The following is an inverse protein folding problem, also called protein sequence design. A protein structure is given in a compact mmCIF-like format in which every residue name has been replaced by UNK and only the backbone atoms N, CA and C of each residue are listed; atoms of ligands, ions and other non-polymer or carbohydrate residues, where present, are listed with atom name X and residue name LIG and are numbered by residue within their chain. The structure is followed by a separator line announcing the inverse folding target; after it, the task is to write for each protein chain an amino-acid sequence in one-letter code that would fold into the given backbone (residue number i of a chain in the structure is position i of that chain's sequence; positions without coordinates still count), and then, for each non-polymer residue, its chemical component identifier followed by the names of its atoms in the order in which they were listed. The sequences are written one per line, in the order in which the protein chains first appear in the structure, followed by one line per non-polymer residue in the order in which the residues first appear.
data_IF_088198385797
#
_entry.id   IF_088198385797
#
_cell.length_a   1.000
_cell.length_b   1.000
_cell.length_c   1.000
_cell.angle_alpha   90.00
_cell.angle_beta   90.00
_cell.angle_gamma   90.00
#
_symmetry.space_group_name_H-M   'P 1'
#
loop_
_entity.id
_entity.type
_entity.pdbx_description
1 polymer ?
#
# COMPACT_ATOMS: atom_id res chain seq x y z
N UNK A 1 18.52 11.44 -19.15
CA UNK A 1 17.80 12.33 -17.93
C UNK A 1 16.67 11.88 -17.88
N UNK A 2 16.14 11.08 -18.39
CA UNK A 2 14.75 10.37 -17.95
C UNK A 2 14.70 9.04 -16.78
N UNK A 3 16.15 8.31 -17.02
CA UNK A 3 16.19 7.07 -15.84
C UNK A 3 16.56 7.39 -14.59
N UNK A 4 17.24 8.60 -15.29
CA UNK A 4 18.10 9.18 -13.58
C UNK A 4 16.43 10.10 -12.91
N UNK A 5 15.55 10.69 -13.62
CA UNK A 5 14.73 11.25 -13.15
C UNK A 5 13.44 9.93 -12.39
N UNK A 6 13.26 8.74 -13.07
CA UNK A 6 12.77 7.66 -12.60
C UNK A 6 13.63 7.08 -11.38
N UNK A 7 15.21 6.90 -11.25
CA UNK A 7 15.57 6.23 -10.12
C UNK A 7 15.47 7.21 -8.87
N UNK A 8 15.78 8.80 -8.88
CA UNK A 8 15.62 9.54 -7.63
C UNK A 8 14.15 9.79 -7.45
N UNK A 9 13.04 9.77 -8.46
CA UNK A 9 11.73 9.78 -7.91
C UNK A 9 11.73 8.27 -7.36
N UNK A 10 11.83 6.97 -7.15
CA UNK A 10 11.12 6.05 -7.11
C UNK A 10 11.78 5.48 -6.01
N UNK A 11 12.67 5.90 -5.68
CA UNK A 11 13.86 5.82 -4.42
C UNK A 11 12.62 6.00 -3.04
N UNK A 12 12.33 7.57 -2.93
CA UNK A 12 11.24 7.55 -1.96
C UNK A 12 9.91 6.31 -1.81
N UNK A 13 9.39 5.96 -2.39
CA UNK A 13 8.39 4.92 -2.64
C UNK A 13 8.82 3.57 -2.35
N UNK A 14 9.97 2.99 -2.46
CA UNK A 14 10.78 1.32 -2.18
C UNK A 14 11.14 1.61 -0.94
N UNK A 15 11.67 2.96 -0.48
CA UNK A 15 11.70 3.49 0.83
C UNK A 15 10.56 3.37 1.83
N UNK A 16 9.56 3.92 1.07
CA UNK A 16 8.47 3.81 2.04
C UNK A 16 7.58 2.77 2.14
N UNK A 17 7.84 1.65 1.70
CA UNK A 17 7.38 0.40 2.12
C UNK A 17 8.13 -0.16 3.89
N UNK A 18 9.21 0.44 4.39
CA UNK A 18 9.40 0.40 5.38
C UNK A 18 9.11 1.32 6.93
N UNK A 19 9.05 2.62 5.90
CA UNK A 19 8.68 3.83 7.04
C UNK A 19 7.46 3.98 7.10
N UNK A 20 6.39 3.18 6.62
CA UNK A 20 4.85 3.54 6.22
C UNK A 20 4.26 3.03 7.34
N UNK A 21 4.80 1.80 7.97
CA UNK A 21 3.99 0.80 8.78
C UNK A 21 4.15 2.28 10.10
N UNK A 22 5.46 2.50 10.89
CA UNK A 22 5.97 3.01 12.27
C UNK A 22 5.30 3.91 12.15
N UNK A 23 5.42 4.89 10.79
CA UNK A 23 4.68 6.16 10.47
C UNK A 23 3.28 6.03 11.23
N UNK A 24 2.35 5.16 10.62
CA UNK A 24 0.73 5.10 10.47
C UNK A 24 0.93 4.57 12.13
N UNK A 25 1.19 4.00 12.94
CA UNK A 25 1.09 3.15 14.32
C UNK A 25 1.41 4.43 15.43
N UNK A 26 2.40 5.66 15.00
CA UNK A 26 2.91 6.59 15.75
C UNK A 26 2.09 7.91 15.63
N UNK A 27 1.69 8.05 14.33
CA UNK A 27 1.02 9.12 14.33
C UNK A 27 -0.75 9.16 13.67
N UNK A 28 -0.74 7.54 13.56
CA UNK A 28 -2.28 7.82 12.79
C UNK A 28 -2.44 7.56 11.41
N UNK A 29 -3.36 6.84 10.91
CA UNK A 29 -3.62 6.63 9.00
C UNK A 29 -3.89 8.10 8.78
N UNK A 30 -4.99 8.79 9.10
CA UNK A 30 -5.37 10.21 9.06
C UNK A 30 -4.76 10.89 8.70
N UNK A 31 -3.66 11.15 9.87
CA UNK A 31 -2.85 12.55 9.79
C UNK A 31 -1.31 12.10 9.07
N UNK A 32 -1.30 10.58 8.91
CA UNK A 32 -0.01 10.17 7.69
C UNK A 32 -0.64 10.71 6.37
N UNK A 33 -1.97 10.75 6.21
CA UNK A 33 -2.36 11.06 4.96
C UNK A 33 -2.61 12.17 4.74
N UNK A 34 -2.44 13.21 5.87
CA UNK A 34 -2.28 14.77 5.71
C UNK A 34 -1.23 15.16 5.39
N UNK A 35 -0.70 15.02 6.28
CA UNK A 35 1.31 15.20 5.92
C UNK A 35 1.48 14.63 4.73
N UNK A 36 1.25 13.52 4.16
CA UNK A 36 1.44 12.99 2.42
C UNK A 36 1.17 13.89 1.70
N UNK A 37 -0.08 13.99 1.77
CA UNK A 37 -0.99 15.43 1.12
C UNK A 37 -0.67 16.52 0.74
N UNK A 38 -0.42 17.27 1.87
CA UNK A 38 0.61 18.33 2.20
C UNK A 38 1.96 18.62 1.32
N UNK A 39 2.45 17.43 1.47
CA UNK A 39 3.57 17.43 0.45
C UNK A 39 3.79 17.24 -0.80
N UNK A 40 2.74 16.36 -1.26
CA UNK A 40 2.49 16.35 -2.15
C UNK A 40 2.23 17.94 -3.09
N UNK A 41 1.05 18.39 -2.50
CA UNK A 41 1.11 19.62 -2.92
C UNK A 41 2.03 20.99 -2.81
N UNK A 42 3.03 20.43 -1.57
CA UNK A 42 4.40 21.71 -2.04
C UNK A 42 5.08 21.41 -3.22
N UNK A 43 5.42 19.50 -3.31
CA UNK A 43 5.67 19.18 -4.88
C UNK A 43 5.42 19.76 -6.52
N UNK A 44 4.09 19.31 -6.02
CA UNK A 44 3.25 19.76 -7.44
C UNK A 44 3.30 21.03 -7.78
N UNK A 45 3.26 21.96 -6.68
CA UNK A 45 3.13 23.07 -7.35
C UNK A 45 4.35 24.06 -7.48
N UNK A 46 5.75 23.50 -7.23
CA UNK A 46 6.76 23.70 -7.15
C UNK A 46 7.03 23.40 -8.77
N UNK A 47 6.98 22.09 -9.13
CA UNK A 47 6.88 21.87 -10.58
C UNK A 47 5.76 22.30 -11.68
N UNK A 48 5.09 22.90 -10.77
CA UNK A 48 3.82 23.71 -11.86
C UNK A 48 4.28 24.82 -12.10
N UNK A 49 5.43 25.92 -11.15
CA UNK A 49 5.39 26.98 -11.17
C UNK A 49 7.05 26.92 -11.59
N UNK A 50 7.29 25.84 -11.97
CA UNK A 50 9.61 25.63 -12.16
C UNK A 50 8.93 24.85 -13.71
N UNK A 51 8.63 24.19 -14.81
CA UNK A 51 8.33 22.97 -15.09
C UNK A 51 9.77 22.99 -16.18
N UNK A 52 10.22 23.97 -16.25
CA UNK A 52 11.33 24.23 -17.75
C UNK A 52 12.75 24.21 -16.97
N UNK A 53 12.75 23.95 -15.05
CA UNK A 53 13.98 23.63 -14.64
C UNK A 53 14.24 22.24 -13.69
N UNK A 54 15.32 21.52 -14.77
CA UNK A 54 15.66 20.49 -13.93
C UNK A 54 15.92 19.69 -13.05
N UNK A 55 16.59 20.95 -11.81
CA UNK A 55 16.84 20.47 -10.82
C UNK A 55 15.48 20.74 -9.70
N UNK A 56 14.94 21.89 -10.26
CA UNK A 56 13.44 21.80 -9.62
C UNK A 56 12.58 20.62 -10.15
N UNK A 57 12.63 20.41 -11.22
CA UNK A 57 11.47 18.89 -11.74
C UNK A 57 12.02 18.07 -11.06
N UNK A 58 13.13 17.55 -10.49
CA UNK A 58 13.79 16.32 -9.19
C UNK A 58 13.37 16.53 -8.28
N UNK A 59 13.21 17.96 -7.67
CA UNK A 59 13.02 18.24 -6.41
C UNK A 59 11.55 18.17 -5.91
N UNK A 60 10.72 18.36 -7.23
CA UNK A 60 9.42 18.61 -6.89
C UNK A 60 8.88 17.30 -7.21
N UNK A 61 9.64 16.39 -8.08
CA UNK A 61 9.18 14.80 -8.30
C UNK A 61 9.75 13.73 -6.98
N UNK A 62 10.65 14.11 -6.00
CA UNK A 62 11.05 13.55 -4.84
C UNK A 62 10.59 13.68 -3.99
N UNK A 63 9.48 15.29 -3.65
CA UNK A 63 9.11 15.57 -2.56
C UNK A 63 7.36 15.17 -2.91
N UNK A 64 7.37 14.95 -4.19
CA UNK A 64 5.62 14.36 -4.38
C UNK A 64 6.03 12.79 -4.29
N UNK A 65 6.75 12.38 -4.51
CA UNK A 65 6.84 11.03 -4.38
C UNK A 65 6.82 10.22 -3.02
N UNK A 66 7.52 11.10 -2.24
CA UNK A 66 7.36 10.91 -0.90
C UNK A 66 6.32 11.21 -0.47
N UNK A 67 5.67 12.38 -0.54
CA UNK A 67 4.09 12.32 -0.41
C UNK A 67 3.44 11.65 -0.47
N UNK A 68 3.26 10.38 -1.53
CA UNK A 68 3.03 9.58 -1.70
C UNK A 68 2.93 8.37 -1.11
N UNK A 69 4.05 8.39 -0.24
CA UNK A 69 3.97 7.12 0.25
C UNK A 69 2.83 6.56 1.50
N UNK A 70 2.22 7.47 2.26
CA UNK A 70 0.91 6.88 2.98
C UNK A 70 -0.10 6.54 2.08
N UNK A 71 -0.27 7.08 0.76
CA UNK A 71 -1.39 6.94 -0.58
C UNK A 71 -1.23 5.38 -0.92
N UNK A 72 0.01 4.65 -1.21
CA UNK A 72 0.74 3.33 -1.78
C UNK A 72 0.48 2.48 -0.54
N UNK A 73 0.37 2.75 0.72
CA UNK A 73 0.78 1.81 1.48
C UNK A 73 -0.48 1.61 3.02
N UNK A 74 -0.95 2.88 2.82
CA UNK A 74 -2.10 3.28 3.80
C UNK A 74 -3.36 3.20 3.67
N UNK A 75 -3.25 3.90 2.88
CA UNK A 75 -4.62 4.36 2.72
C UNK A 75 -5.62 3.30 2.57
N UNK A 76 -5.35 2.10 2.35
CA UNK A 76 -6.13 1.23 1.62
C UNK A 76 -6.41 0.27 2.67
N UNK A 77 -5.69 0.58 4.04
CA UNK A 77 -6.16 0.37 5.05
C UNK A 77 -7.58 1.03 5.53
N UNK A 78 -7.36 2.42 5.61
CA UNK A 78 -8.25 3.41 5.85
C UNK A 78 -9.95 2.96 4.98
N UNK A 79 -9.46 2.74 4.20
CA UNK A 79 -10.68 1.97 3.27
C UNK A 79 -11.29 0.45 3.89
N UNK A 80 -10.70 0.06 4.24
CA UNK A 80 -11.40 -1.63 5.20
C UNK A 80 -11.72 -1.25 6.37
N UNK A 81 -11.11 -0.11 7.38
CA UNK A 81 -12.06 0.51 8.35
C UNK A 81 -13.34 1.68 7.86
N UNK A 82 -13.52 1.94 6.69
CA UNK A 82 -14.64 2.57 6.31
C UNK A 82 -15.54 1.82 5.74
N UNK A 83 -15.13 0.35 5.42
CA UNK A 83 -16.05 -0.59 5.22
C UNK A 83 -16.88 -1.16 6.58
N UNK A 84 -16.05 -1.59 7.35
CA UNK A 84 -16.24 -1.94 8.72
C UNK A 84 -17.36 -0.70 9.22
N UNK A 85 -16.75 0.74 8.99
CA UNK A 85 -17.91 1.46 9.35
C UNK A 85 -19.70 1.48 8.42
N UNK A 86 -19.34 0.93 7.79
CA UNK A 86 -20.96 0.61 6.34
C UNK A 86 -21.27 -0.67 7.08
N UNK A 87 -20.70 -1.32 7.28
CA UNK A 87 -21.10 -2.77 7.65
C UNK A 87 -22.00 -2.33 9.37
N UNK A 88 -20.90 -1.69 10.01
CA UNK A 88 -21.59 -1.41 11.71
C UNK A 88 -22.92 -0.68 11.32
N UNK A 89 -22.86 0.17 10.57
CA UNK A 89 -24.34 1.07 10.38
C UNK A 89 -25.48 0.43 9.83
N UNK A 90 -25.04 -0.45 8.99
CA UNK A 90 -26.32 -0.79 7.06
C UNK A 90 -26.64 -2.50 7.80
N UNK A 91 -25.72 -3.05 8.28
CA UNK A 91 -25.59 -4.13 8.86
C UNK A 91 -25.45 -5.18 7.37
N UNK A 92 -24.96 -4.12 6.39
CA UNK A 92 -24.37 -4.87 5.32
C UNK A 92 -23.36 -4.99 5.16
N UNK A 93 -22.70 -6.30 4.51
CA UNK A 93 -21.01 -6.49 4.08
C UNK A 93 -20.69 -6.04 2.93
N UNK A 94 -20.29 -4.84 2.56
CA UNK A 94 -19.48 -4.46 1.20
C UNK A 94 -18.70 -4.93 0.67
N UNK A 95 -17.86 -6.24 1.56
CA UNK A 95 -16.43 -6.41 0.88
C UNK A 95 -16.51 -7.34 -0.30
N UNK A 96 -15.71 -7.11 -0.64
CA UNK A 96 -15.60 -8.30 -2.31
C UNK A 96 -16.14 -7.29 -3.02
N UNK A 97 -16.51 -7.82 -4.24
CA UNK A 97 -16.68 -7.81 -5.86
C UNK A 97 -17.79 -6.82 -5.97
N UNK A 98 -18.51 -6.14 -4.95
CA UNK A 98 -19.59 -5.29 -5.02
C UNK A 98 -19.02 -3.50 -4.15
N UNK A 99 -17.76 -4.21 -3.66
CA UNK A 99 -17.28 -2.76 -2.76
C UNK A 99 -15.77 -2.63 -3.85
N UNK A 100 -15.62 -3.35 -4.63
CA UNK A 100 -14.55 -3.08 -5.62
C UNK A 100 -15.29 -2.28 -6.65
N UNK A 101 -16.23 -2.69 -7.46
CA UNK A 101 -17.16 -2.30 -8.09
C UNK A 101 -17.86 -0.79 -8.42
N UNK A 102 -18.10 -0.85 -6.91
CA UNK A 102 -18.78 0.74 -6.72
C UNK A 102 -17.24 1.83 -6.36
N UNK A 103 -16.19 1.08 -6.13
CA UNK A 103 -15.12 1.95 -5.82
C UNK A 103 -14.48 2.16 -7.52
N UNK A 104 -14.59 1.43 -8.79
CA UNK A 104 -14.06 1.63 -9.94
C UNK A 104 -15.33 2.22 -10.59
N UNK A 105 -16.09 2.04 -10.09
CA UNK A 105 -17.24 3.55 -11.14
C UNK A 105 -16.77 4.35 -10.55
N UNK A 106 -16.96 4.54 -9.31
CA UNK A 106 -16.77 6.11 -8.75
C UNK A 106 -15.62 6.81 -9.35
N UNK A 107 -14.35 5.91 -9.04
CA UNK A 107 -12.75 6.16 -9.78
C UNK A 107 -13.09 6.73 -11.54
N UNK A 108 -13.70 5.88 -12.31
CA UNK A 108 -14.08 5.94 -13.19
C UNK A 108 -15.07 6.91 -13.97
N UNK A 109 -16.09 7.60 -13.02
CA UNK A 109 -16.81 8.34 -13.67
C UNK A 109 -16.19 10.23 -13.18
N UNK A 110 -15.51 10.31 -11.81
CA UNK A 110 -14.54 11.03 -11.96
C UNK A 110 -13.10 11.48 -12.72
N UNK A 111 -12.58 9.93 -13.23
CA UNK A 111 -11.77 10.33 -14.24
C UNK A 111 -11.62 10.16 -15.33
N UNK A 112 -13.11 10.12 -16.11
CA UNK A 112 -13.54 10.16 -17.08
C UNK A 112 -13.52 11.20 -17.61
N UNK A 113 -14.09 12.31 -17.44
CA UNK A 113 -14.32 13.96 -17.85
C UNK A 113 -12.96 14.68 -17.51
N UNK A 114 -12.03 14.31 -16.86
CA UNK A 114 -10.55 14.61 -16.86
C UNK A 114 -10.06 14.33 -18.12
N UNK A 115 -10.02 12.96 -18.48
CA UNK A 115 -8.91 12.25 -19.41
C UNK A 115 -9.84 12.50 -20.92
N UNK A 116 -11.07 12.90 -20.82
CA UNK A 116 -11.66 13.37 -22.21
C UNK A 116 -11.36 14.73 -22.40
N UNK A 117 -10.93 15.72 -21.16
CA UNK A 117 -10.77 16.75 -21.55
C UNK A 117 -9.84 17.15 -21.82
N UNK A 118 -8.30 16.61 -21.05
CA UNK A 118 -7.11 16.62 -21.26
C UNK A 118 -6.90 15.80 -23.00
N UNK A 119 -7.15 15.02 -23.01
CA UNK A 119 -7.33 14.52 -24.48
C UNK A 119 -7.59 15.54 -25.75
N UNK A 120 -9.14 16.11 -25.39
CA UNK A 120 -9.34 17.45 -26.46
C UNK A 120 -8.57 18.52 -26.60
N UNK A 121 -8.13 18.43 -25.56
CA UNK A 121 -7.40 19.76 -25.36
C UNK A 121 -5.80 19.48 -25.77
N UNK A 122 -5.13 18.19 -25.92
CA UNK A 122 -3.90 17.99 -26.60
C UNK A 122 -3.93 17.97 -27.50
N UNK A 123 -5.05 17.25 -28.44
CA UNK A 123 -5.55 16.95 -29.66
C UNK A 123 -5.42 18.41 -30.51
N UNK A 124 -6.07 19.51 -29.66
CA UNK A 124 -6.14 20.76 -30.40
C UNK A 124 -4.79 21.54 -30.06
N UNK A 125 -4.23 21.48 -29.71
CA UNK A 125 -2.62 22.11 -29.99
C UNK A 125 -1.84 21.21 -30.85
N UNK A 126 -2.75 20.06 -31.57
CA UNK A 126 -2.30 19.56 -32.61
C UNK A 126 -1.12 18.83 -32.12
N UNK A 127 -1.35 17.70 -30.98
CA UNK A 127 -0.57 16.58 -31.18
C UNK A 127 -0.99 15.37 -31.81
N UNK A 128 0.15 14.41 -32.17
CA UNK A 128 -0.07 13.46 -33.15
C UNK A 128 0.60 12.26 -32.73
N UNK A 129 -0.09 11.41 -31.89
CA UNK A 129 0.52 10.07 -31.70
C UNK A 129 1.48 9.33 -32.83
N UNK A 130 2.33 9.94 -33.44
CA UNK A 130 3.07 8.82 -34.29
C UNK A 130 4.30 8.38 -33.76
N UNK A 131 4.79 7.49 -34.31
CA UNK A 131 6.21 7.05 -33.66
C UNK A 131 7.44 8.20 -34.42
N UNK A 132 7.95 8.43 -34.19
CA UNK A 132 9.04 9.07 -34.20
C UNK A 132 9.04 10.51 -34.37
N UNK A 133 7.73 10.88 -33.85
CA UNK A 133 7.31 12.49 -34.14
C UNK A 133 7.71 13.10 -32.36
N UNK A 134 8.28 13.93 -32.34
CA UNK A 134 8.42 14.90 -31.14
C UNK A 134 7.45 15.67 -30.84
N UNK A 135 6.99 16.09 -29.87
CA UNK A 135 5.67 16.98 -29.43
C UNK A 135 6.35 18.43 -29.73
N UNK A 136 5.98 19.66 -30.14
CA UNK A 136 6.23 20.55 -29.98
C UNK A 136 6.26 21.19 -28.00
N UNK A 137 7.49 22.08 -28.07
CA UNK A 137 7.25 22.94 -26.75
C UNK A 137 6.37 23.47 -26.32
N UNK A 138 5.13 23.65 -26.44
CA UNK A 138 4.23 23.98 -26.41
C UNK A 138 3.28 22.85 -25.42
N UNK A 139 3.08 21.84 -26.51
CA UNK A 139 2.41 20.48 -25.99
C UNK A 139 3.25 20.24 -24.66
N UNK A 140 4.35 19.63 -24.65
CA UNK A 140 5.24 19.40 -23.84
C UNK A 140 5.03 19.76 -22.29
N UNK A 141 5.01 21.70 -22.52
CA UNK A 141 4.86 22.46 -22.01
C UNK A 141 2.68 22.05 -21.42
N UNK A 142 2.62 22.24 -21.99
CA UNK A 142 1.12 21.59 -21.26
C UNK A 142 0.87 20.11 -20.54
N UNK A 143 1.25 19.39 -21.02
CA UNK A 143 1.25 17.70 -20.65
C UNK A 143 2.02 17.53 -18.97
N UNK A 144 3.14 18.64 -18.94
CA UNK A 144 3.62 18.96 -18.14
C UNK A 144 3.18 19.35 -16.94
N UNK A 145 2.35 20.58 -17.16
CA UNK A 145 1.96 21.52 -15.94
C UNK A 145 0.51 21.15 -15.90
N UNK A 146 -0.67 19.93 -16.81
CA UNK A 146 -1.69 19.62 -16.82
C UNK A 146 -1.74 18.54 -15.76
N UNK A 147 -0.36 17.82 -15.58
CA UNK A 147 0.05 16.47 -14.63
C UNK A 147 0.68 17.25 -13.24
N UNK A 148 0.94 17.91 -13.05
CA UNK A 148 0.90 18.91 -11.80
C UNK A 148 0.17 19.56 -11.42
N UNK A 149 -0.95 20.31 -12.33
CA UNK A 149 -1.98 20.79 -12.18
C UNK A 149 -3.62 19.53 -11.21
N UNK A 150 -3.47 18.72 -12.00
CA UNK A 150 -4.28 17.10 -11.84
C UNK A 150 -3.93 16.63 -10.29
N UNK A 151 -2.26 16.76 -9.86
CA UNK A 151 -2.08 16.36 -8.47
C UNK A 151 -2.13 17.80 -7.71
N UNK A 152 -2.51 18.89 -7.66
CA UNK A 152 -2.35 19.82 -7.15
C UNK A 152 -4.31 19.95 -6.51
N UNK A 153 -4.71 19.65 -7.88
CA UNK A 153 -6.77 19.28 -7.19
C UNK A 153 -6.41 18.30 -6.44
N UNK A 154 -6.37 17.10 -6.10
CA UNK A 154 -6.63 16.04 -5.43
C UNK A 154 -5.93 16.19 -4.65
N UNK A 155 -4.36 16.40 -4.31
CA UNK A 155 -4.00 16.55 -3.02
C UNK A 155 -4.87 17.68 -2.54
N UNK A 156 -5.58 18.73 -2.86
CA UNK A 156 -6.36 20.02 -2.59
C UNK A 156 -7.91 19.18 -1.75
N UNK A 157 -8.43 18.21 -2.86
CA UNK A 157 -9.45 17.58 -2.55
C UNK A 157 -9.31 16.59 -1.32
N UNK A 158 -8.20 15.60 -1.09
CA UNK A 158 -8.25 14.96 -0.17
C UNK A 158 -7.70 15.86 1.22
N UNK A 159 -7.12 17.10 1.22
CA UNK A 159 -6.46 17.77 2.37
C UNK A 159 -7.97 18.40 3.12
N UNK A 160 -9.20 18.55 2.23
CA UNK A 160 -10.68 19.09 2.47
C UNK A 160 -10.94 17.73 3.37
N UNK A 161 -11.26 16.73 2.57
CA UNK A 161 -12.16 15.65 3.03
C UNK A 161 -11.69 14.99 3.92
N UNK A 162 -9.89 14.60 4.19
CA UNK A 162 -9.71 13.65 4.84
C UNK A 162 -9.95 14.13 6.61
N UNK A 163 -9.60 15.46 6.66
CA UNK A 163 -10.50 15.88 8.43
C UNK A 163 -11.90 15.62 8.46
N UNK A 164 -12.63 15.41 7.82
CA UNK A 164 -14.03 14.46 8.26
C UNK A 164 -13.83 13.19 8.54
N UNK A 165 -12.83 12.65 7.90
CA UNK A 165 -12.59 10.93 7.90
C UNK A 165 -12.44 10.76 9.37
N UNK A 166 -13.21 10.55 10.67
CA UNK A 166 -12.73 10.01 12.00
C UNK A 166 -13.44 9.09 12.38
N UNK A 167 -13.32 7.68 11.14
CA UNK A 167 -13.82 6.42 11.31
C UNK A 167 -12.63 5.79 12.44
N UNK A 168 -11.57 6.47 12.64
CA UNK A 168 -10.63 5.48 13.41
C UNK A 168 -10.10 5.94 14.72
N UNK A 169 -10.84 6.73 15.15
CA UNK A 169 -11.29 6.98 16.31
C UNK A 169 -12.27 6.15 17.07
N UNK A 170 -13.29 5.72 16.33
CA UNK A 170 -14.11 4.88 16.22
C UNK A 170 -14.32 3.30 16.03
N UNK A 171 -13.07 3.19 15.66
CA UNK A 171 -12.77 1.74 14.92
C UNK A 171 -12.73 0.50 16.50
N UNK A 172 -11.97 0.82 17.84
CA UNK A 172 -12.06 0.00 18.77
C UNK A 172 -13.88 -0.35 19.05
N UNK A 173 -15.01 0.24 19.25
CA UNK A 173 -16.35 0.20 19.01
C UNK A 173 -17.06 -0.79 17.85
N UNK A 174 -16.61 -0.14 16.87
CA UNK A 174 -16.61 -0.64 15.68
C UNK A 174 -16.89 -2.70 15.66
N UNK A 175 -15.32 -2.67 15.83
CA UNK A 175 -14.61 -3.88 15.62
C UNK A 175 -15.48 -4.62 16.97
N UNK A 176 -15.49 -3.73 18.19
CA UNK A 176 -15.59 -4.89 18.78
C UNK A 176 -17.82 -5.35 18.94
N UNK A 177 -18.49 -4.65 18.12
CA UNK A 177 -19.69 -5.04 18.03
C UNK A 177 -19.84 -5.58 16.99
N UNK A 178 -18.99 -5.61 15.57
CA UNK A 178 -18.58 -6.17 14.61
C UNK A 178 -18.83 -7.80 15.19
N UNK A 179 -17.16 -8.24 16.10
CA UNK A 179 -16.78 -9.18 16.99
C UNK A 179 -18.15 -9.74 17.32
N UNK A 180 -18.81 -9.31 17.60
CA UNK A 180 -20.06 -9.64 18.59
C UNK A 180 -21.26 -9.90 17.77
N UNK A 181 -21.58 -9.91 16.94
CA UNK A 181 -22.32 -9.92 15.67
C UNK A 181 -22.09 -11.51 14.68
N UNK A 182 -20.65 -11.49 14.69
CA UNK A 182 -19.66 -12.68 14.48
C UNK A 182 -20.02 -13.79 14.94
N UNK A 183 -19.60 -13.57 16.77
CA UNK A 183 -19.92 -14.84 17.18
C UNK A 183 -21.21 -15.19 17.71
N UNK A 184 -21.71 -14.12 17.84
CA UNK A 184 -23.53 -14.47 17.61
C UNK A 184 -23.92 -15.63 16.60
N UNK A 185 -23.46 -14.86 15.08
CA UNK A 185 -24.02 -15.52 14.21
C UNK A 185 -23.53 -17.01 13.78
N UNK A 186 -22.21 -17.51 14.72
CA UNK A 186 -21.45 -18.69 14.35
C UNK A 186 -21.94 -19.40 15.45
N UNK A 187 -22.47 -19.03 16.68
CA UNK A 187 -23.31 -19.77 17.82
C UNK A 187 -24.88 -20.29 17.11
N UNK A 188 -25.82 -19.16 16.40
CA UNK A 188 -26.65 -19.37 16.25
C UNK A 188 -26.67 -20.55 14.86
N UNK A 189 -25.48 -20.84 14.48
CA UNK A 189 -25.46 -22.17 13.58
C UNK A 189 -24.95 -23.16 13.68
N UNK A 190 -24.66 -23.56 15.29
CA UNK A 190 -24.11 -24.39 16.30
C UNK A 190 -22.56 -24.56 15.87
N UNK A 191 -21.94 -23.77 15.05
CA UNK A 191 -20.76 -23.97 15.42
C UNK A 191 -20.16 -23.37 16.69
N UNK A 192 -18.88 -24.31 16.61
CA UNK A 192 -17.79 -23.43 17.88
C UNK A 192 -17.24 -22.30 17.63
N UNK A 193 -17.12 -21.31 18.06
CA UNK A 193 -16.98 -19.92 18.30
C UNK A 193 -15.28 -20.15 18.69
N UNK A 194 -14.17 -19.85 17.58
CA UNK A 194 -12.72 -19.82 17.65
C UNK A 194 -12.81 -18.39 18.14
N UNK A 195 -11.86 -17.83 19.08
CA UNK A 195 -11.71 -16.47 19.33
C UNK A 195 -10.40 -16.25 18.21
N UNK A 196 -10.65 -14.78 17.37
CA UNK A 196 -9.67 -14.12 16.11
C UNK A 196 -8.06 -14.51 16.71
N UNK A 197 -7.69 -14.01 17.88
CA UNK A 197 -6.28 -14.44 18.48
C UNK A 197 -5.93 -15.62 18.27
N UNK A 198 -6.65 -16.85 18.96
CA UNK A 198 -6.49 -17.77 19.35
C UNK A 198 -6.53 -18.47 17.31
N UNK A 199 -7.50 -17.95 16.42
CA UNK A 199 -7.23 -18.45 15.28
C UNK A 199 -6.53 -18.64 14.49
N UNK A 200 -6.35 -17.14 14.74
CA UNK A 200 -4.49 -16.98 14.10
C UNK A 200 -3.28 -17.57 14.67
N UNK A 201 -3.58 -17.46 16.17
CA UNK A 201 -2.36 -18.41 16.49
C UNK A 201 -2.08 -20.20 15.53
N UNK A 202 -3.46 -20.71 15.50
CA UNK A 202 -3.32 -21.95 15.02
C UNK A 202 -2.76 -21.86 13.40
N UNK A 203 -3.40 -20.69 12.76
CA UNK A 203 -3.37 -20.87 11.44
C UNK A 203 -1.53 -20.66 11.45
N UNK A 204 -0.95 -19.58 12.01
CA UNK A 204 0.19 -19.80 12.07
C UNK A 204 1.09 -21.01 12.99
N UNK A 205 0.44 -21.63 13.13
CA UNK A 205 0.95 -22.90 13.37
C UNK A 205 1.10 -24.07 12.37
N UNK A 206 -0.21 -24.00 11.42
CA UNK A 206 -0.77 -24.75 10.44
C UNK A 206 0.81 -24.37 9.36
N UNK A 207 0.34 -22.98 9.38
CA UNK A 207 1.62 -22.13 8.01
C UNK A 207 2.91 -22.85 8.65
N UNK A 208 3.08 -22.89 9.73
CA UNK A 208 4.55 -23.07 9.78
C UNK A 208 4.89 -24.45 9.62
N UNK A 209 4.15 -25.93 9.86
CA UNK A 209 3.99 -27.18 10.11
C UNK A 209 4.17 -27.47 8.21
N UNK A 210 3.30 -26.78 7.41
CA UNK A 210 3.37 -26.88 6.04
C UNK A 210 4.55 -26.17 5.28
N UNK A 211 4.91 -25.27 6.11
CA UNK A 211 6.88 -24.98 5.67
C UNK A 211 7.53 -26.11 5.51
N UNK A 212 7.38 -26.36 7.25
CA UNK A 212 8.43 -27.47 7.45
C UNK A 212 8.03 -29.00 6.17
N UNK A 213 7.30 -29.17 5.91
CA UNK A 213 6.90 -30.22 5.13
C UNK A 213 7.09 -30.16 3.64
N UNK A 214 7.03 -28.76 3.38
CA UNK A 214 7.25 -28.29 1.79
C UNK A 214 9.19 -28.39 2.10
N UNK A 215 10.03 -28.17 2.94
CA UNK A 215 11.30 -27.89 2.99
C UNK A 215 11.87 -29.41 3.33
N UNK A 216 10.93 -30.33 3.85
CA UNK A 216 11.60 -31.37 4.22
C UNK A 216 11.23 -32.01 2.63
N UNK A 217 9.93 -32.22 1.91
CA UNK A 217 9.68 -33.06 0.36
C UNK A 217 10.97 -32.62 -0.30
N UNK A 218 11.35 -30.74 0.04
CA UNK A 218 12.39 -30.33 -1.20
C UNK A 218 13.85 -30.71 -1.37
N UNK A 219 14.02 -30.84 0.42
CA UNK A 219 15.35 -31.64 0.88
C UNK A 219 15.29 -33.55 0.24
N UNK A 220 14.13 -33.76 0.52
CA UNK A 220 14.23 -35.29 -0.12
C UNK A 220 14.43 -35.25 -1.57
N UNK A 221 13.72 -34.13 -2.16
CA UNK A 221 13.74 -34.15 -3.70
C UNK A 221 15.17 -34.06 -4.61
N UNK A 222 16.00 -32.99 -3.43
CA UNK A 222 17.29 -32.15 -3.80
C UNK A 222 18.31 -33.69 -3.15
N UNK A 223 18.09 -34.57 -2.05
CA UNK A 223 18.71 -35.67 -1.41
C UNK A 223 19.10 -36.74 -2.82
N UNK A 224 17.56 -36.80 -3.81
CA UNK A 224 17.24 -38.13 -4.24
C UNK A 224 18.29 -37.83 -5.56
N UNK A 225 18.33 -35.91 -6.12
CA UNK A 225 19.07 -36.18 -7.54
C UNK A 225 19.83 -35.71 -7.68
N UNK A 226 20.72 -35.38 -6.32
CA UNK A 226 22.39 -35.27 -5.97
C UNK A 226 22.99 -36.76 -5.35
N UNK A 227 22.16 -37.58 -5.37
CA UNK A 227 22.74 -38.87 -4.67
C UNK A 227 23.33 -38.84 -2.99
N UNK A 228 22.85 -38.25 -2.26
CA UNK A 228 23.24 -37.19 -0.90
C UNK A 228 21.86 -38.31 0.05
N UNK A 229 22.53 -38.06 1.00
CA UNK A 229 22.16 -38.95 2.42
C UNK A 229 21.06 -38.05 3.25
N UNK A 230 19.92 -38.00 2.68
CA UNK A 230 18.85 -37.16 3.46
C UNK A 230 18.86 -36.96 4.86
N UNK A 231 19.71 -38.08 5.83
CA UNK A 231 19.49 -37.88 7.55
C UNK A 231 20.34 -36.57 7.82
N UNK A 232 21.39 -37.10 7.23
CA UNK A 232 22.70 -36.21 7.33
C UNK A 232 22.81 -34.35 6.54
N UNK A 233 22.18 -34.11 5.62
CA UNK A 233 21.78 -33.15 5.21
C UNK A 233 20.81 -32.64 5.73
N UNK A 234 19.25 -33.32 6.39
CA UNK A 234 18.53 -32.54 7.49
C UNK A 234 18.88 -32.23 8.67
N UNK A 235 19.75 -32.70 9.59
CA UNK A 235 20.90 -32.86 10.70
C UNK A 235 21.30 -31.54 10.71
N UNK A 236 22.50 -31.62 9.48
CA UNK A 236 23.09 -30.25 9.15
C UNK A 236 22.78 -28.79 9.27
N UNK A 237 20.79 -29.08 8.61
CA UNK A 237 20.09 -27.87 8.47
C UNK A 237 19.75 -27.79 10.08
N UNK A 238 18.99 -28.31 10.67
CA UNK A 238 18.42 -28.46 11.73
C UNK A 238 19.41 -27.75 12.94
N UNK A 239 20.45 -28.35 13.15
CA UNK A 239 21.94 -27.61 13.71
C UNK A 239 22.21 -25.96 13.31
N UNK A 240 22.13 -25.77 11.72
CA UNK A 240 22.58 -24.10 11.32
C UNK A 240 21.46 -23.45 12.28
N UNK A 241 20.52 -23.98 11.65
CA UNK A 241 18.68 -23.02 12.56
C UNK A 241 18.77 -22.88 13.89
N UNK A 242 19.13 -24.21 14.72
CA UNK A 242 19.41 -24.18 16.27
C UNK A 242 20.60 -22.69 16.54
N UNK A 243 21.52 -23.11 15.82
CA UNK A 243 22.70 -21.99 16.09
C UNK A 243 22.35 -20.48 15.93
N UNK A 244 21.32 -20.39 14.66
CA UNK A 244 20.83 -18.98 14.42
C UNK A 244 19.78 -18.41 15.71
N UNK A 245 18.96 -19.53 15.75
CA UNK A 245 18.26 -19.17 17.21
C UNK A 245 18.73 -18.91 18.24
N UNK A 246 19.87 -19.57 19.07
CA UNK A 246 20.71 -19.07 20.10
C UNK A 246 21.54 -17.69 19.80
N UNK A 247 21.88 -17.53 18.70
CA UNK A 247 22.70 -15.84 18.60
C UNK A 247 21.49 -15.09 18.53
N UNK A 248 19.99 -15.15 18.22
CA UNK A 248 19.09 -14.67 18.26
C UNK A 248 18.66 -14.78 19.41
N UNK A 249 18.26 -15.36 20.30
CA UNK A 249 17.93 -15.26 21.88
C UNK A 249 19.63 -14.38 22.71
N UNK A 250 19.95 -14.56 22.12
CA UNK A 250 21.50 -13.54 23.14
C UNK A 250 21.27 -12.71 22.69
N UNK A 251 21.16 -12.33 21.04
CA UNK A 251 21.47 -10.60 20.94
C UNK A 251 19.87 -10.30 21.39
N UNK A 252 19.09 -10.58 22.15
CA UNK A 252 17.82 -9.81 22.18
C UNK A 252 17.68 -9.93 24.20
N UNK A 253 18.67 -10.92 24.80
CA UNK A 253 18.58 -10.79 25.83
C UNK A 253 19.69 -9.46 26.15
N UNK A 254 21.07 -9.66 25.68
CA UNK A 254 21.65 -8.32 24.96
C UNK A 254 21.08 -6.97 25.09
N UNK A 255 19.43 -6.66 24.64
CA UNK A 255 19.01 -5.62 24.72
C UNK A 255 18.01 -5.41 25.64
N UNK A 256 17.85 -6.32 26.28
CA UNK A 256 16.75 -5.80 27.73
C UNK A 256 17.77 -5.63 28.91
N UNK A 257 18.84 -5.76 28.44
CA UNK A 257 20.23 -5.24 30.06
C UNK A 257 20.38 -3.63 29.06
#
# INVERSE_FOLDING_TARGET
MFTLYQIITGVPLGLGAIIAYPLAKKFGIRNCAIAGYSLVLVGSVLGWMFPDTLPMALAAGFLRQFGMIPNAYIVATLMCYAFDSVEYKSHVRLEGLLGVAVITALQSAVYAPFAGGYESSILKLGFVDMEGVIPNGDIIRFMTMSFYLFDIILAVANLILLPFVDVEKKLPVINAELLRRKKEAVLAKGEVWIDPEEQERLDLERAAQEREANRVQDLKDRCARKGLDFETENRKYLEKEAKKQAKKQSKQEKKKK
#
